data_IF_606897399619
#
_entry.id   IF_606897399619
#
_cell.length_a   1.000
_cell.length_b   1.000
_cell.length_c   1.000
_cell.angle_alpha   90.00
_cell.angle_beta   90.00
_cell.angle_gamma   90.00
#
_symmetry.space_group_name_H-M   'P 1'
#
loop_
_entity.id
_entity.type
_entity.pdbx_description
1 polymer ?
#
# COMPACT_ATOMS: atom_id res chain seq x y z
N UNK A 1 -36.87 -14.71 15.32
CA UNK A 1 -36.42 -13.66 15.69
C UNK A 1 -34.64 -14.23 15.18
N UNK A 2 -33.81 -15.27 15.44
CA UNK A 2 -32.62 -15.57 15.40
C UNK A 2 -32.08 -15.17 14.14
N UNK A 3 -32.28 -15.67 13.26
CA UNK A 3 -31.65 -15.17 11.55
C UNK A 3 -31.41 -13.52 11.42
N UNK A 4 -32.48 -13.23 11.81
CA UNK A 4 -32.09 -12.01 11.40
C UNK A 4 -31.35 -11.19 12.11
N UNK A 5 -30.55 -11.55 12.98
CA UNK A 5 -29.76 -11.17 14.24
C UNK A 5 -28.15 -11.50 14.03
N UNK A 6 -28.45 -12.47 13.10
CA UNK A 6 -26.81 -13.40 12.69
C UNK A 6 -26.86 -12.38 11.38
N UNK A 7 -27.86 -11.74 10.57
CA UNK A 7 -27.03 -11.39 9.00
C UNK A 7 -27.19 -10.14 9.37
N UNK A 8 -27.42 -9.40 10.45
CA UNK A 8 -27.42 -8.11 10.88
C UNK A 8 -25.90 -7.74 11.46
N UNK A 9 -25.25 -8.95 12.43
CA UNK A 9 -24.18 -9.22 12.88
C UNK A 9 -22.95 -9.54 11.58
N UNK A 10 -23.53 -10.14 10.71
CA UNK A 10 -22.81 -10.27 9.36
C UNK A 10 -22.44 -9.27 8.51
N UNK A 11 -23.21 -8.23 8.56
CA UNK A 11 -23.09 -7.03 7.79
C UNK A 11 -22.20 -6.01 8.16
N UNK A 12 -22.43 -5.93 9.88
CA UNK A 12 -22.11 -5.11 10.48
C UNK A 12 -20.16 -5.35 10.91
N UNK A 13 -19.79 -6.66 10.94
CA UNK A 13 -18.39 -7.46 10.23
C UNK A 13 -17.92 -7.49 9.27
N UNK A 14 -18.34 -7.22 8.29
CA UNK A 14 -17.86 -7.19 6.95
C UNK A 14 -17.22 -5.80 6.58
N UNK A 15 -18.97 -4.70 7.25
CA UNK A 15 -18.47 -3.47 6.85
C UNK A 15 -17.67 -2.50 7.86
N UNK A 16 -17.40 -3.18 9.12
CA UNK A 16 -15.96 -3.04 9.86
C UNK A 16 -14.81 -3.30 9.15
N UNK A 17 -14.36 -4.67 9.19
CA UNK A 17 -13.47 -5.14 8.78
C UNK A 17 -13.07 -4.79 7.63
N UNK A 18 -13.84 -4.06 6.70
CA UNK A 18 -13.54 -3.47 4.85
C UNK A 18 -12.58 -2.11 5.78
N UNK A 19 -13.69 -1.45 6.44
CA UNK A 19 -13.33 -0.02 6.69
C UNK A 19 -12.08 -0.05 7.69
N UNK A 20 -12.00 -0.68 8.27
CA UNK A 20 -10.52 -1.01 9.10
C UNK A 20 -9.44 -1.49 8.53
N UNK A 21 -9.53 -2.02 7.26
CA UNK A 21 -8.02 -2.37 5.88
C UNK A 21 -8.30 -1.05 5.12
N UNK A 22 -9.15 -0.68 4.74
CA UNK A 22 -9.36 0.90 4.35
C UNK A 22 -8.11 2.05 4.77
N UNK A 23 -8.60 2.41 5.92
CA UNK A 23 -7.98 3.04 7.04
C UNK A 23 -6.31 2.42 6.98
N UNK A 24 -6.23 1.58 7.28
CA UNK A 24 -4.96 1.03 7.27
C UNK A 24 -3.83 1.13 6.38
N UNK A 25 -4.85 0.90 4.81
CA UNK A 25 -4.13 1.21 3.50
C UNK A 25 -3.85 3.13 3.91
N UNK A 26 -4.67 3.90 3.81
CA UNK A 26 -4.53 4.85 4.38
C UNK A 26 -3.85 5.46 5.03
N UNK A 27 -3.60 4.93 6.70
CA UNK A 27 -2.56 5.07 7.34
C UNK A 27 -0.96 5.22 6.70
N UNK A 28 -1.10 3.80 5.62
CA UNK A 28 0.56 3.34 5.48
C UNK A 28 0.46 3.61 3.64
N UNK A 29 -0.08 4.17 3.09
CA UNK A 29 0.13 5.10 2.42
C UNK A 29 0.79 6.38 2.95
N UNK A 30 -0.22 7.56 3.63
CA UNK A 30 0.19 8.97 4.54
C UNK A 30 1.72 8.26 5.08
N UNK A 31 1.99 7.34 5.91
CA UNK A 31 3.34 7.04 6.18
C UNK A 31 4.35 6.78 5.39
N UNK A 32 4.41 5.98 3.95
CA UNK A 32 5.05 5.87 3.08
C UNK A 32 5.44 7.53 2.32
N UNK A 33 4.46 8.29 2.04
CA UNK A 33 4.47 9.44 1.64
C UNK A 33 5.14 10.71 2.51
N UNK A 34 4.74 10.59 2.92
CA UNK A 34 5.88 11.19 4.75
C UNK A 34 7.36 10.61 5.04
N UNK A 35 7.81 9.28 4.80
CA UNK A 35 8.89 8.85 4.24
C UNK A 35 9.79 9.28 3.05
N UNK A 36 8.96 9.31 2.26
CA UNK A 36 9.74 9.76 0.97
C UNK A 36 9.81 10.81 0.66
N UNK A 37 9.07 12.11 1.25
CA UNK A 37 9.21 13.18 1.29
C UNK A 37 10.48 14.09 1.90
N UNK A 38 11.33 13.07 2.78
CA UNK A 38 12.33 13.40 3.45
C UNK A 38 13.51 13.01 2.93
N UNK A 39 13.18 12.07 2.39
CA UNK A 39 14.63 11.69 1.38
C UNK A 39 14.99 12.55 0.23
N UNK A 40 13.53 13.31 -0.46
CA UNK A 40 13.71 14.60 -1.47
C UNK A 40 14.60 16.09 -1.31
N UNK A 41 14.27 16.12 -0.01
CA UNK A 41 14.30 17.45 0.67
C UNK A 41 16.10 17.30 1.27
N UNK A 42 17.00 15.77 1.24
CA UNK A 42 17.65 15.10 1.48
C UNK A 42 19.14 15.64 -0.20
N UNK A 43 18.69 16.10 -0.67
CA UNK A 43 19.14 15.31 -2.46
C UNK A 43 19.81 17.09 -2.61
N UNK A 44 19.05 18.24 -2.13
CA UNK A 44 19.46 18.99 -2.35
C UNK A 44 20.72 20.18 -1.42
N UNK A 45 20.71 19.08 0.22
CA UNK A 45 22.20 19.57 0.82
C UNK A 45 22.94 18.49 0.54
N UNK A 46 23.17 17.90 -0.80
CA UNK A 46 23.90 16.76 -1.11
C UNK A 46 24.91 17.90 -2.27
N UNK A 47 23.69 18.75 -2.94
CA UNK A 47 24.18 19.46 -4.20
C UNK A 47 25.13 20.47 -3.06
N UNK A 48 24.56 21.43 -2.49
CA UNK A 48 25.65 22.30 -1.54
C UNK A 48 27.08 21.72 -1.23
N UNK A 49 27.16 20.88 -0.58
CA UNK A 49 28.29 19.95 -0.35
C UNK A 49 29.13 19.64 -1.32
N UNK A 50 28.73 19.40 -2.40
CA UNK A 50 29.22 19.15 -3.57
C UNK A 50 30.12 20.51 -4.40
N UNK A 51 28.81 21.57 -4.46
CA UNK A 51 29.27 22.86 -4.99
C UNK A 51 30.17 23.60 -3.88
N UNK A 52 30.45 23.36 -2.84
CA UNK A 52 31.73 24.13 -1.42
C UNK A 52 32.72 23.49 -2.39
N UNK A 53 32.84 21.97 -2.49
CA UNK A 53 34.10 21.43 -2.38
C UNK A 53 34.61 21.38 -4.23
N UNK A 54 33.89 21.85 -4.95
CA UNK A 54 34.10 22.08 -6.24
C UNK A 54 34.68 23.29 -6.23
N UNK A 55 33.97 24.69 -5.16
CA UNK A 55 34.48 26.02 -5.28
C UNK A 55 36.11 26.12 -4.40
N UNK A 56 36.11 25.32 -3.16
CA UNK A 56 37.38 25.38 -2.83
C UNK A 56 38.39 24.70 -3.78
N UNK A 57 38.55 23.79 -4.27
CA UNK A 57 39.08 23.05 -5.24
C UNK A 57 39.55 24.27 -6.48
N UNK A 58 38.38 24.94 -6.88
CA UNK A 58 38.67 26.31 -7.92
C UNK A 58 39.50 26.88 -7.57
N UNK A 59 39.39 27.82 -5.77
CA UNK A 59 40.33 28.76 -5.63
C UNK A 59 41.91 28.14 -5.69
N UNK A 60 41.84 27.05 -5.36
CA UNK A 60 43.70 25.97 -4.92
C UNK A 60 43.91 26.20 -6.17
N UNK A 61 43.20 25.91 -7.34
CA UNK A 61 44.02 25.74 -8.43
C UNK A 61 43.96 26.76 -9.51
N UNK A 62 43.22 28.18 -9.26
CA UNK A 62 43.68 29.46 -9.69
C UNK A 62 44.70 29.97 -9.05
N UNK A 63 44.77 30.23 -7.64
CA UNK A 63 46.03 30.27 -6.97
C UNK A 63 47.43 29.73 -7.56
N UNK A 64 46.86 28.13 -8.21
CA UNK A 64 48.40 27.51 -7.85
C UNK A 64 49.05 27.87 -9.66
N UNK A 65 47.90 28.14 -10.57
CA UNK A 65 47.69 28.43 -12.13
C UNK A 65 48.81 30.00 -11.92
N UNK A 66 48.13 30.64 -10.90
CA UNK A 66 48.88 31.82 -10.62
C UNK A 66 50.28 32.32 -10.62
N UNK A 67 50.20 31.45 -9.01
CA UNK A 67 51.91 31.10 -8.36
C UNK A 67 52.79 30.75 -9.80
N UNK A 68 52.27 29.49 -10.53
CA UNK A 68 52.80 28.69 -11.42
C UNK A 68 53.42 30.28 -12.44
N UNK A 69 52.09 30.86 -12.86
CA UNK A 69 52.33 31.55 -14.01
C UNK A 69 53.60 33.01 -13.89
N UNK A 70 53.36 33.81 -12.02
CA UNK A 70 54.02 34.56 -12.04
C UNK A 70 55.72 33.88 -11.83
N UNK A 71 55.97 32.51 -11.58
CA UNK A 71 57.05 31.85 -11.94
C UNK A 71 58.15 31.68 -13.36
N UNK A 72 57.08 31.54 -13.86
CA UNK A 72 57.37 31.13 -14.88
C UNK A 72 57.40 32.92 -15.89
N UNK A 73 57.21 33.59 -14.89
CA UNK A 73 57.37 35.44 -16.17
C UNK A 73 58.17 35.72 -15.21
N UNK A 74 58.56 35.54 -13.70
CA UNK A 74 60.02 36.14 -13.31
C UNK A 74 61.05 35.27 -13.86
N UNK A 75 61.30 34.18 -14.00
CA UNK A 75 62.01 33.17 -14.65
C UNK A 75 62.91 33.49 -16.36
N UNK A 76 61.66 33.66 -16.98
CA UNK A 76 61.81 33.78 -18.75
C UNK A 76 61.35 35.27 -18.97
N UNK A 77 60.67 36.25 -18.28
CA UNK A 77 60.50 37.54 -18.56
C UNK A 77 58.95 37.61 -19.76
N UNK A 78 59.03 36.24 -20.55
CA UNK A 78 57.84 36.23 -21.32
C UNK A 78 56.23 36.88 -20.59
N UNK A 79 55.84 37.28 -21.06
CA UNK A 79 54.28 37.84 -20.73
C UNK A 79 53.44 36.82 -20.80
N UNK A 80 53.47 35.89 -21.82
CA UNK A 80 52.67 34.93 -22.03
C UNK A 80 52.57 34.18 -20.80
N UNK A 81 53.29 33.78 -19.88
CA UNK A 81 53.07 33.58 -18.60
C UNK A 81 51.91 34.16 -17.52
N UNK A 82 51.85 35.34 -18.12
CA UNK A 82 50.87 36.25 -17.23
C UNK A 82 49.29 36.11 -17.49
N UNK A 83 49.29 34.87 -18.35
CA UNK A 83 47.76 35.00 -18.76
C UNK A 83 47.12 34.29 -17.97
N UNK A 84 47.52 33.20 -16.93
CA UNK A 84 46.44 32.59 -15.78
C UNK A 84 46.25 33.53 -14.92
N UNK A 85 47.55 34.65 -14.58
CA UNK A 85 46.83 35.72 -13.39
C UNK A 85 45.97 37.16 -13.83
N UNK A 86 45.80 37.10 -15.45
CA UNK A 86 44.75 37.84 -15.97
C UNK A 86 43.64 37.34 -15.55
N UNK A 87 43.07 36.41 -16.14
CA UNK A 87 42.32 34.94 -16.47
C UNK A 87 41.57 35.26 -14.78
N UNK A 88 42.43 34.66 -14.04
CA UNK A 88 41.58 34.31 -12.62
C UNK A 88 41.36 35.79 -11.72
N UNK A 89 41.84 36.67 -12.14
CA UNK A 89 41.71 38.31 -11.12
C UNK A 89 40.43 38.60 -11.78
N UNK A 90 39.29 38.36 -12.53
CA UNK A 90 37.57 38.32 -13.12
C UNK A 90 36.84 37.52 -12.37
N UNK A 91 37.61 36.22 -11.94
CA UNK A 91 36.36 35.40 -11.56
C UNK A 91 36.45 35.36 -9.68
N UNK A 92 37.44 36.18 -8.99
CA UNK A 92 37.33 35.92 -7.43
C UNK A 92 36.28 36.92 -6.93
N UNK A 93 35.25 36.72 -7.46
CA UNK A 93 34.25 37.73 -6.76
C UNK A 93 32.80 37.02 -6.02
N UNK A 94 32.99 35.60 -6.06
CA UNK A 94 32.14 34.99 -5.09
C UNK A 94 32.46 33.39 -4.36
N UNK A 95 31.81 33.78 -3.32
CA UNK A 95 31.08 32.82 -1.99
C UNK A 95 32.48 32.05 -1.51
N UNK A 96 33.35 32.30 -1.11
CA UNK A 96 34.00 31.11 0.32
C UNK A 96 34.76 31.74 1.15
N UNK A 97 34.53 31.35 2.18
CA UNK A 97 34.45 31.42 3.74
C UNK A 97 35.39 32.53 3.84
N UNK A 98 35.45 34.01 5.01
CA UNK A 98 36.35 34.94 4.62
C UNK A 98 37.82 34.86 4.80
N UNK A 99 38.15 33.75 5.53
CA UNK A 99 39.74 34.05 5.52
C UNK A 99 40.30 33.46 4.66
N UNK A 100 39.98 32.17 3.79
CA UNK A 100 40.42 31.41 2.23
C UNK A 100 40.29 32.42 1.01
N UNK A 101 39.70 33.73 1.19
CA UNK A 101 39.71 34.40 0.16
C UNK A 101 40.55 36.09 0.67
N UNK A 102 40.79 36.33 2.30
CA UNK A 102 41.65 37.05 2.09
C UNK A 102 42.97 36.63 2.68
N UNK A 103 43.52 35.07 2.49
CA UNK A 103 44.83 34.41 2.14
C UNK A 103 44.85 34.35 0.49
N UNK A 104 43.89 33.90 -0.10
CA UNK A 104 44.51 34.08 -1.55
C UNK A 104 44.76 35.42 -2.07
N UNK A 105 43.78 36.61 -1.35
CA UNK A 105 44.16 38.16 -1.85
C UNK A 105 45.32 38.69 -1.43
N UNK A 106 45.88 38.32 -0.13
CA UNK A 106 47.33 38.36 0.22
C UNK A 106 47.87 37.96 -0.73
N UNK A 107 47.90 36.72 -1.04
CA UNK A 107 48.67 36.09 -2.00
C UNK A 107 49.19 36.51 -3.43
N UNK A 108 47.61 36.94 -3.70
CA UNK A 108 47.87 37.83 -4.98
C UNK A 108 48.72 39.20 -4.81
N UNK A 109 48.14 39.67 -3.67
CA UNK A 109 49.12 41.09 -3.40
C UNK A 109 50.80 41.30 -3.76
N UNK A 110 51.17 40.07 -2.69
CA UNK A 110 52.61 39.19 -3.12
C UNK A 110 53.07 39.42 -4.63
N UNK A 111 52.01 38.17 -5.06
CA UNK A 111 52.33 38.31 -6.79
C UNK A 111 52.88 39.58 -7.38
N UNK A 112 51.56 40.45 -7.03
CA UNK A 112 51.81 41.24 -7.58
C UNK A 112 53.50 42.20 -7.68
N UNK A 113 53.43 42.22 -6.48
CA UNK A 113 54.23 43.13 -5.91
C UNK A 113 56.06 42.46 -6.73
N UNK A 114 56.12 41.22 -7.15
CA UNK A 114 56.81 40.25 -7.86
C UNK A 114 57.01 40.35 -9.18
N UNK A 115 55.89 40.77 -9.55
CA UNK A 115 55.70 41.04 -11.27
C UNK A 115 55.78 42.37 -11.14
N UNK A 116 55.41 43.51 -10.13
CA UNK A 116 55.47 44.76 -11.12
C UNK A 116 57.23 44.98 -10.94
N UNK A 117 57.95 44.43 -10.19
CA UNK A 117 59.35 44.82 -9.70
C UNK A 117 60.45 44.37 -11.04
N UNK A 118 59.29 43.23 -11.70
CA UNK A 118 60.12 42.34 -12.83
C UNK A 118 59.87 43.10 -14.21
N UNK A 119 58.83 43.81 -14.05
CA UNK A 119 58.57 44.78 -15.05
C UNK A 119 58.97 45.93 -14.98
N UNK A 120 59.39 46.65 -13.81
CA UNK A 120 60.36 47.58 -13.72
C UNK A 120 61.97 47.42 -14.25
N UNK A 121 62.12 45.94 -14.96
CA UNK A 121 63.43 45.67 -14.89
C UNK A 121 64.07 45.38 -13.51
N UNK A 122 64.12 45.59 -12.37
CA UNK A 122 64.39 45.33 -11.32
C UNK A 122 64.68 43.54 -10.95
N UNK A 123 65.08 42.81 -11.92
CA UNK A 123 65.02 41.56 -11.58
C UNK A 123 65.46 40.98 -10.24
N UNK A 124 66.75 41.28 -9.44
CA UNK A 124 66.74 40.80 -8.49
C UNK A 124 66.31 40.92 -7.46
N UNK A 125 65.99 42.25 -7.33
CA UNK A 125 64.45 42.56 -6.31
C UNK A 125 63.22 41.34 -6.90
N UNK A 126 62.69 41.15 -7.93
CA UNK A 126 61.92 40.32 -7.85
C UNK A 126 61.54 38.99 -7.33
N UNK A 127 62.62 38.62 -7.46
CA UNK A 127 63.70 37.20 -7.03
C UNK A 127 64.09 37.02 -5.44
N UNK A 128 64.50 38.49 -4.90
CA UNK A 128 64.73 38.40 -3.48
C UNK A 128 63.43 38.52 -2.98
N UNK A 129 62.48 38.92 -3.13
CA UNK A 129 61.12 38.63 -2.88
C UNK A 129 60.37 37.86 -2.68
N UNK A 130 60.28 36.87 -3.48
CA UNK A 130 59.76 35.41 -3.90
C UNK A 130 60.80 34.61 -2.56
N UNK A 131 62.42 34.55 -2.58
CA UNK A 131 63.04 34.22 -1.84
C UNK A 131 62.69 34.67 0.16
N UNK A 132 62.18 35.66 0.04
CA UNK A 132 61.67 35.78 1.54
C UNK A 132 60.33 34.72 2.61
N UNK A 133 60.04 33.52 1.22
CA UNK A 133 58.96 32.68 1.28
C UNK A 133 57.68 33.02 2.34
N UNK A 134 57.21 34.71 1.90
CA UNK A 134 55.82 35.18 2.25
C UNK A 134 54.92 34.53 1.25
N UNK A 135 55.45 34.05 -0.08
CA UNK A 135 54.40 34.16 -0.95
C UNK A 135 53.81 31.99 -0.55
N UNK A 136 55.00 31.41 0.06
CA UNK A 136 55.06 29.76 0.55
C UNK A 136 54.16 29.90 1.59
N UNK A 137 54.61 30.73 2.67
CA UNK A 137 53.40 30.89 3.75
C UNK A 137 52.11 31.11 3.41
N UNK A 138 51.68 31.81 2.31
CA UNK A 138 50.43 31.66 2.38
C UNK A 138 50.04 30.74 1.58
N UNK A 139 50.57 30.38 0.46
CA UNK A 139 50.29 28.88 0.03
C UNK A 139 49.72 27.97 0.86
N UNK A 140 51.09 27.44 2.09
CA UNK A 140 50.98 26.49 2.82
C UNK A 140 49.64 26.69 3.80
N UNK A 141 49.18 27.97 4.19
CA UNK A 141 48.10 27.81 4.93
C UNK A 141 46.86 28.08 3.74
N UNK A 142 46.92 28.28 2.62
CA UNK A 142 45.92 28.33 1.80
C UNK A 142 45.48 26.76 1.89
N UNK A 143 46.19 26.05 1.30
CA UNK A 143 46.22 24.47 1.20
C UNK A 143 45.58 23.85 2.50
N UNK A 144 46.29 24.39 3.79
CA UNK A 144 45.84 23.76 5.31
C UNK A 144 44.12 23.98 5.54
N UNK A 145 44.32 25.15 4.96
CA UNK A 145 42.65 25.61 5.41
C UNK A 145 41.41 24.81 4.07
N UNK A 146 41.65 24.91 2.81
CA UNK A 146 41.19 24.03 1.88
C UNK A 146 41.00 22.51 2.04
N UNK A 147 42.47 22.05 2.63
CA UNK A 147 41.80 20.79 3.37
C UNK A 147 41.09 20.56 4.66
N UNK A 148 41.31 21.35 5.44
CA UNK A 148 40.51 21.07 6.24
C UNK A 148 38.67 21.25 5.94
N UNK A 149 38.60 22.62 4.88
CA UNK A 149 37.44 22.51 4.53
C UNK A 149 36.85 21.26 3.83
N UNK A 150 37.32 20.70 3.16
CA UNK A 150 37.39 19.03 2.36
C UNK A 150 37.16 18.18 3.27
N UNK A 151 37.70 18.27 3.82
CA UNK A 151 38.09 16.91 5.13
C UNK A 151 36.55 17.67 5.81
N UNK A 152 36.30 18.25 6.60
CA UNK A 152 34.60 18.77 7.26
C UNK A 152 33.79 18.25 6.71
N UNK A 153 33.75 18.91 4.98
CA UNK A 153 32.92 18.53 4.07
C UNK A 153 32.38 17.26 3.89
N UNK A 154 33.67 16.22 3.74
CA UNK A 154 33.38 15.19 3.49
C UNK A 154 33.04 14.15 4.09
N UNK A 155 33.37 14.71 5.36
CA UNK A 155 32.83 13.93 7.11
C UNK A 155 31.46 14.54 7.22
N UNK A 156 31.11 15.34 7.15
CA UNK A 156 29.60 15.54 7.03
C UNK A 156 28.49 15.25 6.10
N UNK A 157 29.05 14.98 4.78
CA UNK A 157 28.84 13.79 4.06
C UNK A 157 28.53 12.63 4.16
N UNK A 158 29.48 11.84 4.56
CA UNK A 158 29.56 10.56 5.28
C UNK A 158 28.50 10.40 6.60
N UNK A 159 28.76 11.26 7.34
CA UNK A 159 27.37 11.11 7.84
C UNK A 159 25.95 11.49 7.96
N UNK A 160 26.26 12.60 7.08
CA UNK A 160 24.39 12.56 6.58
C UNK A 160 24.09 11.05 5.71
N UNK A 161 24.83 11.06 4.85
CA UNK A 161 24.45 9.49 4.09
C UNK A 161 24.24 8.02 4.83
N UNK A 162 24.90 7.95 6.18
CA UNK A 162 24.99 7.24 6.67
C UNK A 162 23.52 7.25 7.54
N UNK A 163 22.99 8.16 8.13
CA UNK A 163 22.04 8.31 8.57
C UNK A 163 20.77 8.48 7.43
N UNK A 164 21.07 8.92 5.95
CA UNK A 164 20.15 8.43 5.02
C UNK A 164 19.47 7.32 4.65
N UNK A 165 20.76 6.35 4.80
CA UNK A 165 21.22 4.97 4.73
C UNK A 165 19.96 4.04 5.60
N UNK A 166 20.27 4.48 7.09
CA UNK A 166 19.83 3.90 8.27
C UNK A 166 17.91 4.17 8.15
N UNK A 167 17.75 5.55 8.18
CA UNK A 167 16.37 6.06 7.90
C UNK A 167 15.93 5.03 7.17
N UNK A 168 16.29 5.43 5.78
CA UNK A 168 15.51 4.35 4.53
C UNK A 168 15.34 3.45 4.87
N UNK A 169 16.60 2.16 5.87
CA UNK A 169 16.27 1.40 5.86
C UNK A 169 15.33 1.10 7.58
N UNK A 170 15.60 1.38 8.03
CA UNK A 170 13.98 1.58 9.57
C UNK A 170 12.39 2.19 8.42
N UNK A 171 12.35 2.99 7.47
CA UNK A 171 11.24 2.97 7.01
C UNK A 171 10.80 2.00 5.87
N UNK A 172 12.19 1.70 6.13
CA UNK A 172 11.33 0.15 4.65
C UNK A 172 11.13 -1.13 5.70
N UNK A 173 11.59 -1.31 6.45
CA UNK A 173 11.69 -2.55 7.40
C UNK A 173 10.14 -1.79 8.57
N UNK A 174 9.85 -1.06 8.63
CA UNK A 174 8.22 -0.57 9.62
C UNK A 174 7.47 -0.70 8.15
N UNK A 175 7.36 -0.26 7.12
CA UNK A 175 6.33 -0.32 5.89
C UNK A 175 6.37 -2.14 5.94
N UNK A 176 7.38 -2.85 5.80
CA UNK A 176 7.27 -4.61 4.99
C UNK A 176 6.77 -4.71 6.44
N UNK A 177 7.20 -4.71 7.67
CA UNK A 177 6.28 -5.56 8.79
C UNK A 177 4.83 -5.05 9.08
N UNK A 178 4.67 -3.49 8.95
CA UNK A 178 2.94 -3.45 8.80
C UNK A 178 2.23 -4.11 7.42
N UNK A 179 2.99 -3.73 6.25
CA UNK A 179 2.09 -5.00 5.35
C UNK A 179 2.25 -6.14 5.68
N UNK A 180 3.17 -7.21 6.29
CA UNK A 180 3.31 -8.26 6.58
C UNK A 180 1.83 -8.42 7.74
N UNK A 181 1.29 -7.60 8.67
CA UNK A 181 0.68 -7.63 9.43
C UNK A 181 -0.78 -7.54 9.02
N UNK A 182 -0.84 -6.27 7.81
CA UNK A 182 -2.08 -6.77 7.18
C UNK A 182 -2.67 -7.69 6.21
N UNK A 183 -1.70 -8.07 5.40
CA UNK A 183 -1.49 -9.44 4.95
C UNK A 183 -1.87 -11.30 5.84
N UNK A 184 -1.21 -11.23 6.68
CA UNK A 184 -1.87 -12.30 7.57
C UNK A 184 -3.25 -11.92 8.09
N UNK A 185 -3.55 -10.35 8.67
CA UNK A 185 -5.02 -10.04 8.44
C UNK A 185 -6.04 -10.49 7.67
N UNK A 186 -5.92 -10.09 6.69
CA UNK A 186 -6.75 -10.43 5.29
C UNK A 186 -6.63 -11.75 4.97
N UNK A 187 -5.78 -12.50 5.56
CA UNK A 187 -5.30 -14.18 4.59
C UNK A 187 -6.75 -14.81 5.81
N UNK A 188 -6.12 -14.09 7.72
CA UNK A 188 -7.19 -14.95 8.54
C UNK A 188 -8.61 -14.41 8.38
N UNK A 189 -9.27 -13.50 8.13
CA UNK A 189 -10.69 -12.70 7.15
C UNK A 189 -11.21 -13.83 6.43
N UNK A 190 -9.93 -13.73 5.39
CA UNK A 190 -10.63 -14.63 4.28
C UNK A 190 -10.56 -16.22 4.49
N UNK A 191 -10.02 -16.87 5.55
CA UNK A 191 -9.98 -18.41 6.00
C UNK A 191 -11.38 -18.46 6.90
N UNK A 192 -11.50 -17.24 7.78
CA UNK A 192 -12.80 -17.19 8.28
C UNK A 192 -14.13 -17.23 7.76
N UNK A 193 -14.09 -16.31 6.86
CA UNK A 193 -14.80 -16.59 6.23
C UNK A 193 -15.48 -17.23 5.19
N UNK A 194 -13.99 -17.75 5.00
CA UNK A 194 -14.70 -19.79 3.82
C UNK A 194 -15.23 -20.62 4.77
N UNK A 195 -14.69 -20.65 6.34
CA UNK A 195 -14.82 -21.44 7.03
C UNK A 195 -16.65 -21.71 7.72
N UNK A 196 -16.99 -20.11 7.82
CA UNK A 196 -18.31 -19.59 8.26
C UNK A 196 -19.34 -20.25 6.77
N UNK A 197 -18.69 -19.75 5.82
CA UNK A 197 -19.17 -20.28 4.25
C UNK A 197 -19.41 -21.73 3.96
N UNK A 198 -18.73 -22.94 4.76
CA UNK A 198 -18.46 -24.16 4.72
C UNK A 198 -19.66 -24.62 5.65
N UNK A 199 -19.94 -24.01 6.59
CA UNK A 199 -20.67 -24.79 7.89
C UNK A 199 -22.06 -24.24 7.47
N UNK A 200 -22.29 -22.99 6.79
CA UNK A 200 -23.77 -22.59 6.55
C UNK A 200 -24.26 -23.14 5.24
N UNK A 201 -23.41 -24.05 4.45
CA UNK A 201 -23.78 -24.49 3.16
C UNK A 201 -24.16 -26.19 3.78
N UNK A 202 -23.27 -26.31 4.44
CA UNK A 202 -23.81 -28.11 5.62
C UNK A 202 -25.21 -28.02 6.20
N UNK A 203 -25.54 -26.91 7.10
CA UNK A 203 -26.65 -26.48 7.21
C UNK A 203 -28.04 -26.13 6.83
N UNK A 204 -27.81 -25.61 5.10
CA UNK A 204 -28.77 -25.28 4.35
C UNK A 204 -28.86 -26.63 3.90
N UNK A 205 -28.00 -27.85 2.78
CA UNK A 205 -27.73 -28.92 2.74
C UNK A 205 -29.02 -29.78 4.09
N UNK A 206 -28.61 -30.04 5.20
CA UNK A 206 -29.68 -30.68 6.04
C UNK A 206 -30.90 -30.23 6.22
N UNK A 207 -31.32 -29.11 6.51
CA UNK A 207 -32.30 -28.27 6.04
C UNK A 207 -33.47 -28.55 5.51
N UNK A 208 -33.31 -28.60 3.69
CA UNK A 208 -33.64 -29.13 2.50
C UNK A 208 -33.40 -30.85 2.75
N UNK A 209 -32.72 -30.79 2.99
CA UNK A 209 -32.64 -32.62 3.26
C UNK A 209 -34.01 -33.01 4.34
N UNK A 210 -34.04 -32.58 5.09
CA UNK A 210 -35.37 -32.72 6.49
C UNK A 210 -36.60 -32.42 5.34
N UNK A 211 -36.78 -30.66 5.31
CA UNK A 211 -37.97 -31.16 4.66
C UNK A 211 -38.17 -31.52 3.15
N UNK A 212 -37.35 -32.51 2.60
CA UNK A 212 -37.53 -33.53 1.97
C UNK A 212 -38.47 -34.59 2.39
N UNK A 213 -37.46 -34.79 3.04
CA UNK A 213 -38.12 -36.07 3.97
C UNK A 213 -39.48 -35.83 4.60
N UNK A 214 -39.69 -34.53 5.01
CA UNK A 214 -41.23 -34.61 5.88
C UNK A 214 -42.06 -34.54 4.63
N UNK A 215 -42.03 -33.47 2.92
CA UNK A 215 -42.49 -33.78 2.23
C UNK A 215 -42.58 -35.38 1.83
N UNK A 216 -41.79 -35.68 1.82
CA UNK A 216 -42.25 -37.67 1.32
C UNK A 216 -43.01 -38.37 2.44
N UNK A 217 -42.76 -38.11 3.54
CA UNK A 217 -43.86 -38.50 4.71
C UNK A 217 -45.43 -38.07 4.73
N UNK A 218 -45.34 -36.84 4.56
CA UNK A 218 -46.76 -36.24 4.02
C UNK A 218 -47.41 -37.09 2.67
N UNK A 219 -46.46 -36.89 1.93
CA UNK A 219 -47.17 -37.67 0.50
C UNK A 219 -47.77 -38.67 0.72
N UNK A 220 -46.72 -39.93 1.75
CA UNK A 220 -47.15 -41.14 1.81
C UNK A 220 -48.12 -41.54 2.67
N UNK A 221 -48.61 -40.21 3.48
CA UNK A 221 -49.94 -40.61 5.04
C UNK A 221 -51.04 -40.04 3.81
N UNK A 222 -50.72 -39.01 2.86
CA UNK A 222 -51.46 -38.44 2.02
C UNK A 222 -52.44 -39.74 1.35
N UNK A 223 -51.30 -40.83 0.48
CA UNK A 223 -51.49 -41.81 -0.26
C UNK A 223 -52.15 -42.89 0.44
N UNK A 224 -51.92 -43.14 1.78
CA UNK A 224 -52.81 -44.31 2.76
C UNK A 224 -53.79 -43.63 3.13
N UNK A 225 -53.85 -42.63 2.99
CA UNK A 225 -55.37 -42.03 4.01
C UNK A 225 -56.17 -41.71 2.63
N UNK A 226 -56.02 -41.29 1.65
CA UNK A 226 -56.51 -41.59 0.37
C UNK A 226 -57.01 -42.95 -0.36
N UNK A 227 -55.91 -44.27 -0.34
CA UNK A 227 -56.52 -45.22 -0.53
C UNK A 227 -57.23 -46.00 0.55
N UNK A 228 -56.94 -46.02 1.85
CA UNK A 228 -57.85 -46.09 2.93
C UNK A 228 -59.01 -45.61 2.60
N UNK A 229 -59.44 -44.38 2.61
CA UNK A 229 -60.74 -43.66 2.08
C UNK A 229 -61.64 -44.45 1.10
N UNK A 230 -60.81 -44.31 0.26
CA UNK A 230 -61.36 -44.80 -1.25
C UNK A 230 -61.66 -46.07 -1.25
N UNK A 231 -61.07 -47.05 -0.38
CA UNK A 231 -61.92 -48.74 -0.07
C UNK A 231 -62.96 -48.96 0.63
N UNK A 232 -63.31 -47.87 1.21
CA UNK A 232 -63.92 -47.82 2.74
C UNK A 232 -65.13 -46.96 1.96
N UNK A 233 -65.32 -46.26 0.96
CA UNK A 233 -66.21 -45.45 0.32
C UNK A 233 -66.55 -46.18 -0.91
N UNK A 234 -65.85 -47.26 -1.22
CA UNK A 234 -66.60 -48.05 -2.47
C UNK A 234 -67.11 -49.72 -1.90
N UNK A 235 -66.60 -49.84 -0.77
CA UNK A 235 -67.26 -50.97 0.62
C UNK A 235 -68.74 -50.50 0.50
N UNK A 236 -68.85 -49.01 1.25
CA UNK A 236 -69.80 -48.47 1.69
C UNK A 236 -71.04 -48.52 0.53
N UNK A 237 -71.08 -47.85 -0.45
CA UNK A 237 -71.65 -47.37 -1.57
C UNK A 237 -72.31 -49.50 -2.13
N UNK A 238 -71.16 -50.26 -2.08
CA UNK A 238 -71.50 -51.63 -2.39
C UNK A 238 -72.39 -51.95 -1.85
N UNK A 239 -71.95 -52.15 -0.77
CA UNK A 239 -73.18 -52.53 0.68
C UNK A 239 -74.26 -52.03 0.54
N UNK A 240 -74.23 -50.43 0.43
CA UNK A 240 -75.76 -49.63 0.52
C UNK A 240 -76.53 -50.27 -0.66
N UNK A 241 -75.87 -50.38 -1.84
CA UNK A 241 -76.53 -50.82 -3.43
C UNK A 241 -76.88 -52.03 -3.19
N UNK A 242 -76.38 -53.29 -2.72
CA UNK A 242 -76.79 -54.64 -2.28
C UNK A 242 -77.73 -54.83 -1.27
N UNK A 243 -77.88 -54.10 -0.57
CA UNK A 243 -78.55 -53.68 0.36
C UNK A 243 -79.67 -53.28 -0.21
N UNK A 244 -80.24 -52.48 -0.88
CA UNK A 244 -81.16 -51.67 -1.71
C UNK A 244 -81.54 -52.44 -2.74
N UNK A 245 -80.84 -53.89 -3.43
CA UNK A 245 -81.52 -54.27 -4.31
C UNK A 245 -82.01 -55.97 -3.80
N UNK A 246 -81.34 -56.24 -2.89
CA UNK A 246 -81.24 -57.73 -2.56
C UNK A 246 -82.57 -57.43 -1.27
N UNK A 247 -82.97 -56.50 -0.47
CA UNK A 247 -83.52 -56.33 0.61
C UNK A 247 -84.69 -55.13 0.69
N UNK A 248 -84.23 -54.66 -0.53
CA UNK A 248 -85.11 -53.11 -0.60
C UNK A 248 -86.82 -53.04 -0.53
N UNK A 249 -87.09 -54.42 -0.77
CA UNK A 249 -88.77 -54.56 -1.07
C UNK A 249 -89.17 -55.06 0.32
N UNK A 250 -88.29 -55.53 1.40
CA UNK A 250 -88.33 -55.81 3.00
C UNK A 250 -87.92 -55.06 4.09
N UNK A 251 -87.35 -53.75 3.41
CA UNK A 251 -86.46 -53.13 4.34
C UNK A 251 -88.04 -52.20 4.90
N UNK A 252 -88.18 -51.63 6.71
CA UNK A 252 -89.16 -50.65 6.62
C UNK A 252 -88.65 -49.07 6.07
N UNK A 253 -89.67 -48.39 5.95
CA UNK A 253 -89.38 -46.84 4.72
C UNK A 253 -88.32 -46.33 5.98
N UNK A 254 -88.00 -46.78 6.61
CA UNK A 254 -86.88 -45.84 7.36
C UNK A 254 -85.27 -46.12 7.36
N UNK A 255 -85.46 -47.41 7.02
CA UNK A 255 -83.99 -48.27 6.73
C UNK A 255 -83.48 -48.00 4.86
N UNK A 256 -84.70 -48.05 4.29
CA UNK A 256 -84.62 -47.71 2.77
C UNK A 256 -84.07 -46.24 2.61
N UNK A 257 -84.54 -45.27 3.19
CA UNK A 257 -84.30 -43.42 3.05
C UNK A 257 -82.72 -43.53 3.71
N UNK A 258 -82.29 -44.28 4.92
CA UNK A 258 -80.87 -44.26 5.68
C UNK A 258 -79.62 -45.04 4.26
N UNK A 259 -80.44 -46.30 3.98
CA UNK A 259 -79.60 -46.66 2.47
C UNK A 259 -79.47 -45.75 1.58
N UNK A 260 -80.34 -45.57 1.09
CA UNK A 260 -80.21 -44.18 0.13
C UNK A 260 -79.35 -42.99 0.34
N UNK A 261 -79.78 -42.79 1.33
CA UNK A 261 -78.60 -41.70 2.12
C UNK A 261 -77.50 -41.83 2.66
N UNK A 262 -76.82 -43.65 2.92
CA UNK A 262 -75.87 -43.96 2.61
C UNK A 262 -74.92 -43.60 1.24
N UNK A 263 -75.68 -44.17 0.35
CA UNK A 263 -75.46 -44.12 -1.10
C UNK A 263 -75.17 -42.88 -1.38
N UNK A 264 -75.74 -42.09 -1.55
CA UNK A 264 -75.23 -40.33 -1.74
C UNK A 264 -74.23 -40.19 -0.92
N UNK A 265 -74.05 -40.08 0.12
CA UNK A 265 -73.20 -39.80 1.03
C UNK A 265 -71.71 -40.12 0.70
N UNK A 266 -71.40 -41.98 -0.15
CA UNK A 266 -70.53 -42.12 -0.27
C UNK A 266 -70.16 -41.72 -2.12
N UNK A 267 -71.32 -41.38 -2.68
CA UNK A 267 -71.45 -40.92 -4.10
C UNK A 267 -70.57 -39.62 -3.92
N UNK A 268 -71.23 -38.60 -3.17
CA UNK A 268 -70.43 -36.72 -2.96
C UNK A 268 -69.35 -37.30 -2.27
N UNK A 269 -68.73 -37.87 -1.32
CA UNK A 269 -67.44 -38.07 -0.65
C UNK A 269 -66.31 -38.80 -2.00
N UNK A 270 -66.96 -39.28 -2.78
CA UNK A 270 -65.85 -39.93 -4.14
C UNK A 270 -65.64 -38.85 -4.96
N UNK A 271 -66.85 -37.97 -5.42
CA UNK A 271 -66.81 -36.33 -6.16
C UNK A 271 -65.77 -35.18 -5.41
N UNK A 272 -66.02 -35.42 -3.93
CA UNK A 272 -65.47 -34.37 -3.95
C UNK A 272 -63.59 -34.50 -3.19
N UNK A 273 -63.07 -36.14 -3.29
CA UNK A 273 -61.93 -36.73 -3.78
C UNK A 273 -61.34 -36.49 -4.77
N UNK A 274 -62.74 -36.49 -6.06
CA UNK A 274 -61.71 -36.58 -7.27
C UNK A 274 -61.41 -34.94 -7.31
N UNK A 275 -62.83 -33.51 -7.34
CA UNK A 275 -62.10 -32.40 -7.38
C UNK A 275 -60.81 -31.99 -6.10
N UNK A 276 -60.50 -32.78 -5.42
CA UNK A 276 -59.57 -32.87 -4.53
C UNK A 276 -57.84 -33.10 -5.00
N UNK A 277 -57.96 -34.11 -6.15
CA UNK A 277 -56.98 -34.68 -6.42
C UNK A 277 -56.65 -34.02 -7.78
N UNK A 278 -57.71 -33.48 -8.45
CA UNK A 278 -57.49 -33.40 -10.30
C UNK A 278 -57.28 -31.83 -9.81
N UNK A 279 -57.60 -30.93 -8.73
CA UNK A 279 -57.03 -29.23 -8.49
C UNK A 279 -55.20 -29.67 -8.68
N UNK A 280 -54.22 -29.07 -9.29
CA UNK A 280 -53.09 -29.15 -9.82
C UNK A 280 -52.73 -27.99 -8.61
N UNK A 281 -51.68 -28.56 -7.65
CA UNK A 281 -50.92 -27.66 -6.72
C UNK A 281 -50.09 -26.50 -7.41
N UNK A 282 -50.90 -25.24 -7.87
CA UNK A 282 -49.88 -24.04 -7.96
C UNK A 282 -49.03 -23.66 -6.95
#
# INVERSE_FOLDING_TARGET
>A
MKDGEIKMIRKAVLQIGVSALLAFIAWNAYLAVTHLGRVEKSASLTLDSSAIQAEVSGVLKDVTDMESGQRGYLLTGNADYLQPYAETRTQQQRSLESELESLAASKQVEMERSITLRQQGYRRRSFNLVDTDEGKGYMDEIRRIASSLSATESSNFARSDRERTAALKRAFSATLISNSVLLVLAVCAFLLIRRHGRLLREEAVRSRNELVVRNLQLEKLTAALSGQARSNMVALNMNSRLLLENYGGFLPRQGQAYAEQMKEAAAEMEQLRQDLVSTPAN
#
